data_IF_836952775792
#
_entry.id   IF_836952775792
#
_cell.length_a   1.000
_cell.length_b   1.000
_cell.length_c   1.000
_cell.angle_alpha   90.00
_cell.angle_beta   90.00
_cell.angle_gamma   90.00
#
_symmetry.space_group_name_H-M   'P 1'
#
loop_
_entity.id
_entity.type
_entity.pdbx_description
1 polymer ?
#
# COMPACT_ATOMS: atom_id res chain seq x y z
N UNK A 1 76.09 20.02 -14.22
CA UNK A 1 75.66 19.17 -12.71
C UNK A 1 74.48 18.40 -12.65
N UNK A 2 74.02 17.95 -12.71
CA UNK A 2 72.73 17.38 -12.60
C UNK A 2 72.91 16.29 -11.31
N UNK A 3 71.96 16.69 -9.78
CA UNK A 3 72.01 15.39 -8.55
C UNK A 3 70.71 14.49 -8.93
N UNK A 4 71.17 13.62 -8.48
CA UNK A 4 69.77 12.08 -9.14
C UNK A 4 70.05 11.90 -7.54
N UNK A 5 68.42 12.09 -7.28
CA UNK A 5 68.43 11.83 -5.96
C UNK A 5 67.86 10.11 -5.92
N UNK A 6 68.34 9.36 -5.12
CA UNK A 6 67.86 8.07 -5.10
C UNK A 6 66.09 8.06 -4.28
N UNK A 7 65.36 6.95 -5.18
CA UNK A 7 64.23 6.95 -4.54
C UNK A 7 64.18 5.92 -3.77
N UNK A 8 64.19 5.99 -2.71
CA UNK A 8 64.26 4.87 -1.59
C UNK A 8 62.57 4.19 -1.11
N UNK A 9 62.31 3.44 -1.72
CA UNK A 9 61.33 2.50 -2.12
C UNK A 9 61.19 1.98 -0.37
N UNK A 10 60.74 2.60 0.49
CA UNK A 10 60.31 2.10 1.80
C UNK A 10 59.12 0.75 1.41
N UNK A 11 60.03 -0.59 2.28
CA UNK A 11 58.84 -1.91 2.62
C UNK A 11 57.67 -1.21 3.40
N UNK A 12 57.07 -2.00 2.34
CA UNK A 12 55.42 -1.27 2.97
C UNK A 12 55.61 -2.77 4.29
N UNK A 13 54.96 -2.43 5.43
CA UNK A 13 55.25 -3.87 6.56
C UNK A 13 53.62 -4.26 6.26
N UNK A 14 54.41 -5.73 6.59
CA UNK A 14 53.45 -6.77 5.58
C UNK A 14 52.77 -6.67 7.08
N UNK A 15 50.75 -6.43 6.92
CA UNK A 15 49.94 -6.66 7.56
C UNK A 15 49.97 -8.01 8.70
N UNK A 16 49.90 -8.15 9.90
CA UNK A 16 50.20 -9.36 10.28
C UNK A 16 48.35 -10.49 9.82
N UNK A 17 48.75 -11.74 9.27
CA UNK A 17 48.15 -12.33 9.06
C UNK A 17 47.06 -13.34 10.36
N UNK A 18 47.06 -12.88 10.95
CA UNK A 18 46.07 -13.18 12.58
C UNK A 18 44.89 -12.32 12.83
N UNK A 19 44.23 -12.31 11.87
CA UNK A 19 42.70 -12.48 11.98
C UNK A 19 41.67 -13.36 12.54
N UNK A 20 42.14 -13.84 13.39
CA UNK A 20 41.26 -14.68 13.50
C UNK A 20 39.57 -14.35 13.16
N UNK A 21 39.15 -15.49 12.57
CA UNK A 21 37.70 -15.54 11.99
C UNK A 21 36.91 -15.43 13.26
N UNK A 22 36.53 -14.58 14.10
CA UNK A 22 35.33 -14.38 15.29
C UNK A 22 34.24 -14.57 14.59
N UNK A 23 33.97 -16.41 14.44
CA UNK A 23 32.44 -16.43 13.31
C UNK A 23 31.50 -16.23 13.93
N UNK A 24 30.95 -14.95 13.53
CA UNK A 24 29.70 -14.93 13.41
C UNK A 24 28.86 -15.66 12.47
N UNK A 25 28.15 -16.33 12.68
CA UNK A 25 27.54 -17.72 11.93
C UNK A 25 27.17 -16.75 10.35
N UNK A 26 28.24 -17.11 9.11
CA UNK A 26 27.66 -16.94 8.12
C UNK A 26 25.79 -17.23 7.86
N UNK A 27 25.45 -16.23 7.53
CA UNK A 27 23.89 -16.63 7.64
C UNK A 27 24.06 -17.13 6.02
N UNK A 28 23.81 -18.51 5.63
CA UNK A 28 23.74 -18.74 4.67
C UNK A 28 23.03 -18.82 3.41
N UNK A 29 23.46 -17.78 2.02
CA UNK A 29 22.25 -17.23 1.22
C UNK A 29 21.05 -18.13 1.19
N UNK A 30 20.83 -19.00 1.58
CA UNK A 30 19.87 -20.22 1.43
C UNK A 30 18.97 -19.64 2.20
N UNK A 31 19.21 -19.57 3.80
CA UNK A 31 18.45 -19.07 4.88
C UNK A 31 17.85 -17.17 4.33
N UNK A 32 18.72 -16.44 4.13
CA UNK A 32 18.80 -15.52 3.60
C UNK A 32 16.98 -15.08 2.55
N UNK A 33 17.41 -16.12 1.77
CA UNK A 33 16.13 -16.87 0.44
C UNK A 33 14.88 -16.85 1.21
N UNK A 34 14.76 -17.46 2.64
CA UNK A 34 13.47 -18.24 3.61
C UNK A 34 12.70 -16.28 4.18
N UNK A 35 13.98 -15.32 4.77
CA UNK A 35 13.58 -14.43 5.08
C UNK A 35 12.70 -13.20 4.36
N UNK A 36 12.94 -13.36 3.48
CA UNK A 36 12.75 -12.04 2.69
C UNK A 36 12.14 -12.79 0.92
N UNK A 37 10.99 -12.29 0.33
CA UNK A 37 10.75 -11.97 -0.85
C UNK A 37 11.56 -11.70 -1.83
N UNK A 38 12.62 -11.08 -1.61
CA UNK A 38 13.63 -10.08 -2.29
C UNK A 38 14.25 -11.36 -3.08
N UNK A 39 14.43 -11.07 -4.27
CA UNK A 39 15.83 -11.55 -5.37
C UNK A 39 17.27 -11.56 -4.75
N UNK A 40 17.61 -12.06 -3.49
CA UNK A 40 19.05 -12.41 -3.32
C UNK A 40 19.49 -14.08 -3.56
N UNK A 41 21.11 -13.17 -3.73
CA UNK A 41 21.13 -15.23 -4.08
C UNK A 41 21.03 -15.83 -5.23
N UNK A 42 20.23 -15.08 -6.39
CA UNK A 42 20.24 -15.70 -7.78
C UNK A 42 21.52 -16.69 -8.15
N UNK A 43 22.37 -16.42 -8.02
CA UNK A 43 23.94 -17.04 -8.46
C UNK A 43 24.44 -16.21 -9.86
N UNK A 44 25.40 -16.52 -10.80
CA UNK A 44 25.70 -16.28 -12.27
C UNK A 44 26.06 -17.13 -12.78
N UNK A 45 25.74 -17.23 -14.17
CA UNK A 45 26.22 -17.58 -15.13
C UNK A 45 27.01 -17.00 -16.00
N UNK A 46 28.20 -16.90 -15.78
CA UNK A 46 29.26 -15.94 -16.47
C UNK A 46 29.08 -14.16 -16.12
N UNK A 47 28.79 -14.29 -16.95
CA UNK A 47 28.66 -12.26 -16.91
C UNK A 47 26.97 -12.00 -16.42
N UNK A 48 26.34 -13.38 -16.61
CA UNK A 48 24.76 -13.23 -16.97
C UNK A 48 23.87 -13.58 -15.33
N UNK A 49 22.50 -13.50 -15.30
CA UNK A 49 21.92 -14.20 -14.64
C UNK A 49 21.70 -15.49 -15.28
N UNK A 50 21.17 -16.47 -14.35
CA UNK A 50 20.69 -17.70 -14.52
C UNK A 50 19.65 -17.73 -15.33
N UNK A 51 19.65 -18.23 -16.61
CA UNK A 51 17.81 -18.20 -17.53
C UNK A 51 16.91 -18.82 -16.44
N UNK A 52 16.60 -19.44 -15.43
CA UNK A 52 15.36 -19.82 -14.73
C UNK A 52 15.09 -18.43 -13.95
N UNK A 53 16.23 -17.57 -13.19
CA UNK A 53 16.32 -16.02 -12.65
C UNK A 53 15.54 -14.95 -13.67
N UNK A 54 16.22 -15.36 -14.76
CA UNK A 54 16.00 -13.99 -16.20
C UNK A 54 14.21 -14.70 -16.24
N UNK A 55 13.89 -15.49 -16.56
CA UNK A 55 12.24 -15.73 -16.83
C UNK A 55 11.46 -15.63 -15.77
N UNK A 56 11.54 -15.71 -14.80
CA UNK A 56 11.04 -15.35 -13.60
C UNK A 56 10.61 -14.06 -13.23
N UNK A 57 11.58 -13.28 -13.29
CA UNK A 57 12.07 -11.53 -13.16
C UNK A 57 11.05 -11.21 -14.60
N UNK A 58 10.96 -11.74 -15.80
CA UNK A 58 10.51 -11.59 -16.66
C UNK A 58 9.12 -11.68 -16.59
N UNK A 59 8.50 -12.76 -16.31
CA UNK A 59 6.65 -13.09 -15.48
C UNK A 59 6.63 -11.74 -14.92
N UNK A 60 7.54 -11.95 -13.61
CA UNK A 60 6.64 -10.62 -12.28
C UNK A 60 6.64 -9.10 -13.31
N UNK A 61 7.61 -9.39 -13.89
CA UNK A 61 7.45 -7.69 -15.11
C UNK A 61 6.57 -7.74 -15.51
N UNK A 62 5.83 -8.87 -16.57
CA UNK A 62 4.91 -9.38 -17.20
C UNK A 62 3.86 -8.70 -16.36
N UNK A 63 3.28 -9.41 -15.41
CA UNK A 63 2.40 -9.49 -14.30
C UNK A 63 2.06 -8.19 -13.84
N UNK A 64 3.19 -7.36 -13.49
CA UNK A 64 3.16 -6.56 -13.08
C UNK A 64 2.53 -5.24 -14.31
N UNK A 65 3.13 -5.25 -15.22
CA UNK A 65 2.26 -4.44 -16.02
C UNK A 65 0.98 -4.68 -16.99
N UNK A 66 0.38 -6.15 -16.79
CA UNK A 66 -0.65 -6.56 -16.99
C UNK A 66 -1.44 -5.81 -15.64
N UNK A 67 -1.49 -5.92 -14.51
CA UNK A 67 -1.98 -5.22 -13.57
C UNK A 67 -2.12 -3.97 -13.28
N UNK A 68 -1.12 -3.19 -14.65
CA UNK A 68 -1.40 -1.25 -14.44
C UNK A 68 -2.39 -1.56 -15.34
N UNK A 69 -2.29 -2.40 -16.74
CA UNK A 69 -3.44 -1.93 -18.00
C UNK A 69 -4.51 -2.56 -17.61
N UNK A 70 -4.74 -3.13 -16.41
CA UNK A 70 -5.84 -4.41 -16.35
C UNK A 70 -7.21 -2.89 -16.68
N UNK A 71 -8.09 -3.90 -16.95
CA UNK A 71 -9.87 -3.05 -16.81
C UNK A 71 -9.69 -2.64 -15.71
N UNK A 72 -10.75 -1.54 -15.11
CA UNK A 72 -11.13 -1.37 -13.80
C UNK A 72 -12.69 -1.98 -14.09
N UNK A 73 -13.41 -2.56 -13.76
CA UNK A 73 -14.92 -2.84 -13.45
C UNK A 73 -15.76 -2.34 -12.28
N UNK A 74 -15.61 -1.28 -12.68
CA UNK A 74 -16.67 -0.13 -11.90
C UNK A 74 -17.88 -0.56 -11.53
N UNK A 75 -18.54 -1.29 -12.75
CA UNK A 75 -19.86 -2.34 -12.93
C UNK A 75 -20.66 -3.32 -11.66
N UNK A 76 -19.10 -4.29 -11.71
CA UNK A 76 -18.90 -5.10 -10.73
C UNK A 76 -18.96 -4.64 -9.19
N UNK A 77 -17.74 -3.57 -8.86
CA UNK A 77 -17.93 -2.52 -7.75
C UNK A 77 -18.92 -2.49 -6.88
N UNK A 78 -19.62 -1.51 -8.05
CA UNK A 78 -21.10 -1.25 -7.92
C UNK A 78 -21.74 -2.24 -7.31
N UNK A 79 -22.20 -2.84 -8.01
CA UNK A 79 -23.03 -4.39 -7.59
C UNK A 79 -22.30 -4.73 -6.51
N UNK A 80 -21.25 -5.03 -5.83
CA UNK A 80 -20.39 -5.33 -5.06
C UNK A 80 -21.10 -4.75 -3.59
N UNK A 81 -20.74 -3.33 -3.74
CA UNK A 81 -21.76 -2.26 -2.97
C UNK A 81 -22.93 -2.40 -2.58
N UNK A 82 -23.90 -2.87 -3.52
CA UNK A 82 -25.03 -2.75 -3.20
C UNK A 82 -25.48 -4.35 -2.88
N UNK A 83 -24.98 -5.17 -3.17
CA UNK A 83 -25.41 -6.56 -2.06
C UNK A 83 -24.21 -6.39 -0.86
N UNK A 84 -23.64 -5.57 -0.05
CA UNK A 84 -23.29 -5.10 0.97
C UNK A 84 -24.46 -4.23 1.47
N UNK A 85 -25.36 -3.78 1.19
CA UNK A 85 -26.52 -2.77 1.63
C UNK A 85 -25.99 -1.38 1.19
N UNK A 86 -24.92 -0.85 0.11
CA UNK A 86 -24.39 0.41 0.04
C UNK A 86 -24.43 1.11 -1.27
N UNK A 87 -25.41 1.87 -1.52
CA UNK A 87 -25.67 2.56 -2.47
C UNK A 87 -24.65 3.28 -3.21
N UNK A 88 -24.08 2.98 -3.95
CA UNK A 88 -22.79 3.91 -4.53
C UNK A 88 -23.14 5.27 -5.91
N UNK A 89 -22.36 5.65 -5.95
CA UNK A 89 -22.11 7.06 -6.76
C UNK A 89 -21.03 6.80 -7.67
N UNK A 90 -20.93 6.72 -9.02
CA UNK A 90 -19.80 6.53 -9.74
C UNK A 90 -19.57 7.84 -10.39
N UNK A 91 -18.13 8.50 -10.36
CA UNK A 91 -17.63 9.32 -10.80
C UNK A 91 -16.39 9.29 -11.43
N UNK A 92 -15.68 9.85 -11.64
CA UNK A 92 -14.46 9.91 -12.96
C UNK A 92 -13.96 11.35 -12.36
N UNK A 93 -12.51 10.79 -12.54
CA UNK A 93 -11.40 12.20 -12.49
C UNK A 93 -11.41 12.67 -14.18
N UNK A 94 -10.55 13.56 -13.52
CA UNK A 94 -9.95 14.68 -14.90
C UNK A 94 -8.63 13.83 -16.60
N UNK A 95 -8.96 12.84 -15.66
CA UNK A 95 -7.88 11.36 -16.51
C UNK A 95 -8.51 10.98 -17.53
N UNK A 96 -8.70 11.34 -18.83
CA UNK A 96 -10.14 10.32 -19.73
C UNK A 96 -9.85 9.11 -20.39
N UNK A 97 -8.39 9.07 -19.88
CA UNK A 97 -8.20 7.46 -20.62
C UNK A 97 -6.79 6.94 -19.65
N UNK A 98 -6.90 6.22 -19.41
CA UNK A 98 -5.43 5.13 -18.82
C UNK A 98 -3.88 5.70 -18.98
N UNK A 99 -3.84 6.23 -20.31
CA UNK A 99 -2.65 6.99 -20.33
C UNK A 99 -2.33 8.11 -20.23
N UNK A 100 -3.43 8.82 -19.88
CA UNK A 100 -3.39 10.07 -19.49
C UNK A 100 -3.24 10.53 -17.94
N UNK A 101 -3.85 9.14 -17.34
CA UNK A 101 -3.73 9.14 -15.92
C UNK A 101 -2.30 8.35 -15.51
N UNK A 102 -1.92 7.62 -16.38
CA UNK A 102 -0.63 7.30 -16.44
C UNK A 102 0.54 8.64 -16.20
N UNK A 103 0.33 9.46 -17.39
CA UNK A 103 1.38 10.65 -18.06
C UNK A 103 1.25 11.93 -17.06
N UNK A 104 -0.08 12.16 -16.84
CA UNK A 104 -0.44 13.40 -16.28
C UNK A 104 -1.51 13.15 -14.95
N UNK A 105 -0.67 12.85 -13.71
CA UNK A 105 -0.68 12.48 -12.12
C UNK A 105 -1.79 13.53 -11.85
N UNK A 106 -1.50 14.91 -12.07
CA UNK A 106 -2.64 15.92 -11.79
C UNK A 106 -3.95 15.99 -11.77
N UNK A 107 -4.00 15.52 -13.47
CA UNK A 107 -5.43 15.15 -13.67
C UNK A 107 -6.26 14.18 -13.46
N UNK A 108 -5.42 13.26 -12.54
CA UNK A 108 -6.13 11.84 -11.51
C UNK A 108 -6.35 12.11 -9.96
N UNK A 109 -6.12 13.53 -10.17
CA UNK A 109 -6.11 14.40 -8.46
C UNK A 109 -7.64 15.34 -8.20
N UNK A 110 -8.08 15.45 -9.65
CA UNK A 110 -9.19 15.93 -9.38
C UNK A 110 -10.69 15.60 -9.87
N UNK A 111 -11.48 15.95 -9.90
CA UNK A 111 -13.08 15.14 -10.11
C UNK A 111 -13.28 15.99 -11.73
N UNK A 112 -13.84 15.07 -12.79
CA UNK A 112 -14.21 16.06 -13.94
C UNK A 112 -15.43 16.51 -13.76
N UNK A 113 -15.91 17.87 -14.58
CA UNK A 113 -17.24 18.72 -13.93
C UNK A 113 -18.29 17.60 -13.99
N UNK A 114 -18.84 16.99 -14.45
CA UNK A 114 -19.99 15.94 -14.49
C UNK A 114 -20.01 15.25 -13.09
N UNK A 115 -18.79 14.98 -12.97
CA UNK A 115 -18.87 14.03 -11.33
C UNK A 115 -18.91 15.53 -9.95
N UNK A 116 -18.04 16.68 -10.58
CA UNK A 116 -18.70 17.72 -9.35
C UNK A 116 -19.94 17.61 -9.31
N UNK A 117 -20.58 17.86 -10.75
CA UNK A 117 -22.50 18.40 -10.37
C UNK A 117 -23.01 17.07 -10.14
N UNK A 118 -22.53 16.17 -10.26
CA UNK A 118 -23.15 14.90 -9.69
C UNK A 118 -23.07 14.85 -8.18
N UNK A 119 -22.10 15.18 -7.46
CA UNK A 119 -21.84 14.85 -5.82
C UNK A 119 -22.47 16.14 -5.55
N UNK A 120 -22.66 17.31 -5.77
CA UNK A 120 -23.03 18.82 -5.30
C UNK A 120 -24.44 18.27 -5.26
N UNK A 121 -25.15 17.38 -5.94
CA UNK A 121 -27.14 17.21 -6.12
C UNK A 121 -27.19 16.21 -4.92
N UNK A 122 -26.20 15.56 -4.18
CA UNK A 122 -26.62 14.10 -3.42
C UNK A 122 -27.62 14.95 -2.04
N UNK A 123 -26.69 16.04 -1.71
CA UNK A 123 -27.55 16.94 -0.63
C UNK A 123 -26.80 15.99 0.53
N UNK A 124 -26.59 16.88 2.11
CA UNK A 124 -26.47 16.07 3.13
C UNK A 124 -27.22 14.87 3.41
N UNK A 125 -26.22 13.99 3.74
CA UNK A 125 -26.27 12.64 4.40
C UNK A 125 -26.29 12.64 5.84
N UNK A 126 -27.20 11.85 6.72
CA UNK A 126 -26.53 11.53 7.69
C UNK A 126 -25.49 10.19 7.67
N UNK A 127 -24.41 10.46 8.57
CA UNK A 127 -23.34 9.31 8.36
C UNK A 127 -21.88 10.65 8.74
N UNK A 128 -20.83 9.38 9.02
CA UNK A 128 -19.39 10.35 9.25
C UNK A 128 -18.39 9.96 8.13
N UNK A 129 -18.61 8.94 7.63
CA UNK A 129 -18.06 8.07 6.44
C UNK A 129 -18.01 8.62 5.09
N UNK A 130 -17.18 8.43 4.20
CA UNK A 130 -17.20 8.27 2.70
C UNK A 130 -16.30 6.86 2.56
N UNK A 131 -16.82 6.07 1.63
CA UNK A 131 -16.13 5.11 1.13
C UNK A 131 -15.73 5.05 -0.25
N UNK A 132 -14.65 5.24 -0.36
CA UNK A 132 -14.36 5.45 -1.73
C UNK A 132 -13.97 4.14 -2.28
N UNK A 133 -14.16 4.19 -3.20
CA UNK A 133 -12.96 2.79 -4.35
C UNK A 133 -12.49 3.61 -5.80
N UNK A 134 -11.10 3.02 -5.83
CA UNK A 134 -10.48 3.88 -6.78
C UNK A 134 -9.28 3.02 -7.53
N UNK A 135 -9.50 2.90 -9.24
CA UNK A 135 -8.81 1.73 -9.93
C UNK A 135 -7.56 2.12 -9.43
N UNK A 136 -6.50 3.23 -9.12
CA UNK A 136 -5.22 3.76 -8.93
C UNK A 136 -4.08 2.97 -9.86
N UNK A 137 -3.07 2.58 -9.29
CA UNK A 137 -2.37 1.95 -10.23
C UNK A 137 -2.55 0.53 -10.79
N UNK A 138 -3.25 -0.23 -9.65
CA UNK A 138 -3.38 -1.55 -9.80
C UNK A 138 -4.70 -1.50 -10.20
N UNK A 139 -5.52 -1.43 -10.98
CA UNK A 139 -6.69 -1.63 -11.15
C UNK A 139 -6.90 -3.41 -10.65
N UNK A 140 -6.82 -4.15 -11.08
CA UNK A 140 -6.91 -5.81 -10.82
C UNK A 140 -6.68 -5.82 -9.33
N UNK A 141 -5.80 -5.18 -8.46
CA UNK A 141 -5.93 -5.17 -7.02
C UNK A 141 -7.55 -4.53 -6.31
N UNK A 142 -7.65 -3.73 -7.29
CA UNK A 142 -9.31 -3.24 -6.42
C UNK A 142 -10.00 -3.91 -6.79
N UNK A 143 -10.55 -4.48 -8.10
CA UNK A 143 -11.09 -5.58 -8.88
C UNK A 143 -11.09 -6.69 -8.16
N UNK A 144 -10.16 -7.31 -7.21
CA UNK A 144 -10.10 -8.37 -6.53
C UNK A 144 -10.61 -8.59 -5.09
N UNK A 145 -9.84 -7.01 -4.39
CA UNK A 145 -9.67 -7.00 -2.91
C UNK A 145 -10.85 -6.09 -2.15
N UNK A 146 -11.18 -5.61 -3.21
CA UNK A 146 -11.95 -3.57 -2.59
C UNK A 146 -13.32 -4.63 -1.69
N UNK A 147 -14.34 -5.06 -2.41
CA UNK A 147 -14.94 -6.00 -1.80
C UNK A 147 -15.47 -6.93 -0.86
N UNK A 148 -13.64 -8.08 -1.03
CA UNK A 148 -13.82 -8.81 0.41
C UNK A 148 -13.16 -7.92 1.23
N UNK A 149 -12.42 -7.17 1.31
CA UNK A 149 -12.03 -6.03 2.50
C UNK A 149 -13.28 -5.43 3.28
N UNK A 150 -13.74 -5.69 2.31
CA UNK A 150 -15.36 -4.32 3.17
C UNK A 150 -16.00 -5.63 3.20
N UNK A 151 -16.60 -6.32 3.42
CA UNK A 151 -17.22 -7.44 3.93
C UNK A 151 -16.43 -7.80 5.69
N UNK A 152 -15.36 -7.60 5.48
CA UNK A 152 -14.77 -7.63 6.76
C UNK A 152 -14.68 -6.68 7.61
N UNK A 153 -14.58 -5.18 6.77
CA UNK A 153 -14.79 -3.79 7.70
C UNK A 153 -16.02 -3.32 8.28
N UNK A 154 -17.14 -3.90 7.25
CA UNK A 154 -18.42 -3.22 7.59
C UNK A 154 -18.88 -3.58 8.80
N UNK A 155 -18.73 -5.06 9.46
CA UNK A 155 -18.99 -5.60 10.40
C UNK A 155 -18.70 -4.74 11.46
N UNK A 156 -17.27 -4.01 11.76
CA UNK A 156 -16.50 -3.85 12.58
C UNK A 156 -17.05 -1.96 13.05
N UNK A 157 -17.20 -1.65 11.45
CA UNK A 157 -18.09 -0.03 11.85
C UNK A 157 -19.30 0.29 12.40
N UNK A 158 -20.17 -1.33 12.33
CA UNK A 158 -21.42 -1.36 12.74
C UNK A 158 -20.89 -1.85 14.50
N UNK A 159 -20.07 -2.22 14.75
CA UNK A 159 -20.34 -2.52 15.91
C UNK A 159 -19.56 -1.21 16.77
N UNK A 160 -19.06 -0.58 16.20
CA UNK A 160 -18.25 1.01 16.91
C UNK A 160 -19.22 2.09 16.27
N UNK A 161 -20.74 2.02 15.95
CA UNK A 161 -21.96 2.57 15.70
C UNK A 161 -21.41 4.25 14.35
N UNK A 162 -20.71 3.44 13.97
CA UNK A 162 -20.08 4.45 12.95
C UNK A 162 -20.42 4.05 11.55
N UNK A 163 -21.26 5.43 10.73
CA UNK A 163 -22.66 5.41 9.76
C UNK A 163 -21.53 5.84 8.42
N UNK A 164 -21.98 4.66 7.84
CA UNK A 164 -21.63 5.28 6.32
C UNK A 164 -22.87 6.18 5.63
N UNK A 165 -22.26 7.30 5.19
CA UNK A 165 -23.08 8.44 4.47
C UNK A 165 -22.91 8.18 2.85
N UNK A 166 -21.71 7.23 2.56
CA UNK A 166 -21.91 7.95 0.94
C UNK A 166 -20.50 6.43 0.12
N UNK A 167 -21.20 5.64 -0.72
CA UNK A 167 -20.24 4.82 -1.40
C UNK A 167 -19.82 5.95 -2.47
N UNK A 168 -18.55 5.44 -2.99
CA UNK A 168 -18.56 6.24 -4.46
C UNK A 168 -17.55 5.36 -4.99
N UNK A 169 -17.46 4.75 -6.27
CA UNK A 169 -16.48 4.48 -7.44
C UNK A 169 -15.86 5.33 -7.96
N UNK A 170 -14.68 5.66 -8.17
CA UNK A 170 -14.37 6.38 -8.44
C UNK A 170 -13.05 5.90 -9.71
N UNK A 171 -13.47 6.00 -11.01
CA UNK A 171 -12.19 5.99 -12.51
C UNK A 171 -11.45 7.28 -12.27
N UNK A 172 -9.61 6.59 -13.06
CA UNK A 172 -8.84 7.37 -12.91
C UNK A 172 -7.98 8.15 -11.69
N UNK A 173 -8.76 7.11 -10.46
CA UNK A 173 -8.53 8.22 -9.02
C UNK A 173 -7.18 7.93 -8.53
N UNK A 174 -6.59 9.15 -8.02
CA UNK A 174 -5.74 9.26 -7.36
C UNK A 174 -5.46 9.81 -5.87
N UNK A 175 -5.17 9.33 -4.87
CA UNK A 175 -5.28 9.09 -3.31
C UNK A 175 -5.74 10.46 -3.33
N UNK A 176 -5.61 11.62 -3.36
CA UNK A 176 -5.81 13.11 -3.25
C UNK A 176 -7.34 13.56 -3.99
N UNK A 177 -7.56 12.38 -5.16
CA UNK A 177 -9.20 12.75 -5.22
C UNK A 177 -10.25 12.29 -4.50
N UNK A 178 -9.95 11.29 -3.04
CA UNK A 178 -10.54 11.17 -2.24
C UNK A 178 -10.65 12.24 -1.44
N UNK A 179 -10.21 13.54 -1.56
CA UNK A 179 -9.96 14.28 -0.31
C UNK A 179 -11.07 15.44 -1.33
N UNK A 180 -10.98 15.57 -2.61
CA UNK A 180 -11.74 16.56 -3.32
C UNK A 180 -13.18 15.72 -3.43
N UNK A 181 -13.66 14.62 -3.50
CA UNK A 181 -14.73 13.86 -3.44
C UNK A 181 -15.96 14.01 -2.07
N UNK A 182 -14.83 13.51 -0.94
CA UNK A 182 -15.49 13.88 0.56
C UNK A 182 -15.68 15.23 0.92
N UNK A 183 -15.15 16.25 0.68
CA UNK A 183 -15.10 17.42 0.85
C UNK A 183 -16.30 18.36 -0.46
N UNK A 184 -16.74 17.47 -1.68
CA UNK A 184 -17.94 17.52 -2.19
C UNK A 184 -19.19 17.06 -1.56
N UNK A 185 -19.09 15.83 -0.53
CA UNK A 185 -19.77 15.37 -0.20
C UNK A 185 -19.80 15.92 1.21
N UNK A 186 -19.17 16.68 2.05
CA UNK A 186 -19.08 17.12 3.62
C UNK A 186 -18.66 15.92 4.38
N UNK A 187 -18.20 14.42 3.84
CA UNK A 187 -17.77 13.96 4.76
C UNK A 187 -16.92 14.32 5.84
N UNK A 188 -17.26 14.04 7.11
CA UNK A 188 -15.96 13.92 8.22
C UNK A 188 -14.95 13.41 8.02
N UNK A 189 -14.71 11.83 7.62
CA UNK A 189 -13.59 11.20 6.93
C UNK A 189 -13.97 10.48 5.38
N UNK A 190 -12.82 10.45 4.81
CA UNK A 190 -13.01 9.57 3.78
C UNK A 190 -11.94 8.17 4.30
N UNK A 191 -12.32 7.54 3.39
CA UNK A 191 -11.93 5.68 3.35
C UNK A 191 -11.88 5.58 1.96
N UNK A 192 -10.15 5.78 1.15
CA UNK A 192 -10.26 5.42 -0.03
C UNK A 192 -9.43 3.67 -0.06
N UNK A 193 -10.10 2.98 -0.71
CA UNK A 193 -9.31 2.02 -0.96
C UNK A 193 -9.08 1.91 -2.67
N UNK A 194 -8.07 1.68 -2.62
CA UNK A 194 -7.05 2.32 -3.87
C UNK A 194 -6.15 1.25 -4.44
N UNK A 195 -5.51 1.04 -5.68
CA UNK A 195 -4.73 -0.21 -6.11
C UNK A 195 -3.46 0.59 -6.24
N UNK A 196 -2.76 -0.21 -5.35
CA UNK A 196 -0.90 0.35 -5.13
C UNK A 196 -0.35 0.21 -6.62
N UNK A 197 1.21 0.75 -6.53
CA UNK A 197 1.94 0.33 -7.66
C UNK A 197 2.28 -0.99 -7.72
N UNK A 198 2.25 -1.95 -8.84
CA UNK A 198 2.51 -2.96 -8.95
C UNK A 198 3.82 -3.59 -8.36
N UNK A 199 4.12 -4.29 -7.91
CA UNK A 199 5.53 -5.05 -7.08
C UNK A 199 5.85 -6.02 -7.97
N UNK A 200 7.26 -6.42 -8.40
CA UNK A 200 7.44 -7.66 -8.77
C UNK A 200 7.08 -9.07 -8.23
N UNK A 201 6.96 -8.68 -6.87
CA UNK A 201 6.52 -9.42 -5.62
C UNK A 201 4.80 -9.52 -5.66
N UNK A 202 4.11 -8.51 -6.01
CA UNK A 202 2.83 -8.24 -5.47
C UNK A 202 2.71 -7.59 -6.21
N UNK A 203 1.72 -7.69 -7.85
CA UNK A 203 1.50 -7.22 -8.58
C UNK A 203 0.00 -6.70 -8.03
N UNK A 204 -0.77 -7.08 -7.69
CA UNK A 204 -2.20 -6.91 -6.86
C UNK A 204 -2.79 -6.57 -5.84
N UNK A 205 -1.89 -5.78 -5.05
CA UNK A 205 -1.92 -5.21 -3.85
C UNK A 205 -2.75 -4.07 -3.71
N UNK A 206 -3.95 -4.21 -2.89
CA UNK A 206 -4.34 -3.24 -2.27
C UNK A 206 -3.75 -2.16 -1.40
N UNK A 207 -4.48 -0.68 -1.32
CA UNK A 207 -4.08 0.45 -0.09
C UNK A 207 -5.45 0.90 0.31
N UNK A 208 -5.19 1.38 1.62
CA UNK A 208 -6.67 2.44 2.29
C UNK A 208 -5.74 3.41 2.73
N UNK A 209 -6.42 4.48 2.31
CA UNK A 209 -6.08 5.77 3.05
C UNK A 209 -6.88 6.67 3.49
N UNK A 210 -7.11 7.00 4.73
CA UNK A 210 -7.98 7.18 5.61
C UNK A 210 -7.63 9.28 6.02
N UNK A 211 -8.39 9.79 5.62
CA UNK A 211 -8.22 11.53 6.04
C UNK A 211 -9.36 12.08 6.22
N UNK A 212 -9.17 12.88 7.31
CA UNK A 212 -10.44 13.82 8.67
C UNK A 212 -10.36 15.05 7.82
N UNK A 213 -11.89 15.51 8.10
CA UNK A 213 -12.11 16.00 7.44
C UNK A 213 -11.24 16.98 5.54
N UNK A 214 -11.94 16.04 5.08
CA UNK A 214 -10.85 16.05 3.79
C UNK A 214 -11.44 17.42 2.99
N UNK A 215 -10.27 18.05 2.14
CA UNK A 215 -10.25 19.09 1.98
C UNK A 215 -9.32 19.50 0.48
N UNK A 216 -10.06 20.02 -0.53
CA UNK A 216 -8.51 20.20 -1.49
C UNK A 216 -7.71 20.77 -1.18
N UNK A 217 -6.61 19.98 -1.69
CA UNK A 217 -5.20 20.69 -1.98
C UNK A 217 -4.67 20.19 -0.55
N UNK A 218 -4.76 19.01 0.27
CA UNK A 218 -4.21 18.44 1.22
C UNK A 218 -3.34 17.57 0.79
N UNK A 219 -2.22 17.34 2.08
CA UNK A 219 -0.60 16.45 1.71
C UNK A 219 -1.08 15.11 2.37
N UNK A 220 0.26 14.40 2.06
CA UNK A 220 -0.11 12.93 2.14
C UNK A 220 0.35 13.15 3.78
N UNK A 221 1.02 14.15 4.09
CA UNK A 221 1.36 13.92 6.17
C UNK A 221 -0.43 13.94 6.29
N UNK A 222 -1.25 14.50 5.92
CA UNK A 222 -2.84 14.26 6.57
C UNK A 222 -3.09 13.10 7.01
N UNK A 223 -2.73 12.20 5.78
CA UNK A 223 -3.55 10.80 5.53
C UNK A 223 -2.77 9.47 6.41
N UNK A 224 -3.23 8.87 7.01
CA UNK A 224 -3.34 7.24 7.64
C UNK A 224 -2.76 6.25 6.39
N UNK A 225 -2.40 5.49 6.37
CA UNK A 225 -2.07 4.68 4.80
C UNK A 225 -1.91 3.18 5.95
N UNK A 226 -2.91 1.99 5.45
CA UNK A 226 -2.62 0.75 5.40
C UNK A 226 -2.43 0.55 3.94
N UNK A 227 -0.87 -0.46 4.07
CA UNK A 227 -0.76 -0.66 2.57
C UNK A 227 -0.85 -2.26 2.51
N UNK A 228 0.03 -3.10 1.39
CA UNK A 228 0.34 -4.62 1.47
C UNK A 228 -1.12 -5.16 1.67
N UNK A 229 -1.97 -5.02 1.13
CA UNK A 229 -3.31 -6.01 1.36
C UNK A 229 -3.66 -6.47 0.17
N UNK A 230 -3.03 -8.01 0.11
CA UNK A 230 -3.06 -8.58 -0.97
C UNK A 230 -3.51 -10.43 -0.28
N UNK A 231 -3.24 -11.55 -0.84
CA UNK A 231 -3.54 -12.58 -0.27
C UNK A 231 -2.07 -13.35 0.23
N UNK A 232 -0.28 -12.75 -0.09
CA UNK A 232 0.37 -13.45 0.55
C UNK A 232 1.08 -11.71 1.76
N UNK A 233 -0.02 -10.85 1.55
CA UNK A 233 0.67 -9.87 2.60
C UNK A 233 -0.57 -9.21 3.58
N UNK A 234 -0.63 -8.33 3.84
CA UNK A 234 -1.45 -8.23 4.69
C UNK A 234 -2.92 -8.34 4.89
N UNK A 235 -3.55 -9.68 5.75
CA UNK A 235 -4.78 -10.69 5.64
C UNK A 235 -6.13 -9.04 5.77
N UNK A 236 -7.20 -9.84 5.11
CA UNK A 236 -8.00 -9.11 5.20
C UNK A 236 -8.76 -8.36 6.72
N UNK A 237 -8.83 -9.65 7.54
CA UNK A 237 -8.96 -9.71 8.68
C UNK A 237 -7.97 -8.53 9.55
N UNK A 238 -6.87 -8.65 9.48
CA UNK A 238 -5.83 -7.78 9.82
C UNK A 238 -6.11 -6.16 9.49
N UNK A 239 -6.00 -6.20 8.08
CA UNK A 239 -6.38 -5.00 7.06
C UNK A 239 -7.82 -4.51 8.06
N UNK A 240 -9.12 -4.63 7.90
CA UNK A 240 -10.10 -4.96 8.49
C UNK A 240 -10.10 -4.04 10.07
N UNK A 241 -9.46 -4.83 11.33
CA UNK A 241 -9.35 -4.09 12.34
C UNK A 241 -8.40 -3.14 12.40
N UNK A 242 -6.93 -3.16 11.44
CA UNK A 242 -6.53 -2.09 11.78
C UNK A 242 -6.93 -0.64 10.58
N UNK A 243 -7.76 -0.55 10.20
CA UNK A 243 -8.54 0.30 9.13
C UNK A 243 -9.39 0.50 10.65
N UNK A 244 -10.32 -0.30 10.75
CA UNK A 244 -11.24 -0.04 11.89
C UNK A 244 -10.97 0.82 12.89
N UNK A 245 -10.15 0.21 13.23
CA UNK A 245 -9.11 0.73 14.70
C UNK A 245 -8.80 2.55 14.35
N UNK A 246 -8.35 2.89 12.83
CA UNK A 246 -7.97 4.07 12.80
C UNK A 246 -9.04 5.38 12.55
N UNK A 247 -9.75 4.35 11.76
CA UNK A 247 -11.04 5.56 11.83
C UNK A 247 -12.19 5.31 12.94
N UNK A 248 -11.93 5.01 14.23
CA UNK A 248 -12.24 4.93 15.11
C UNK A 248 -11.66 6.31 16.35
N UNK A 249 -10.22 6.32 16.41
CA UNK A 249 -9.64 6.78 16.83
C UNK A 249 -9.72 7.81 16.00
N UNK A 250 -9.26 8.40 14.43
CA UNK A 250 -9.19 9.71 13.81
C UNK A 250 -10.61 10.58 13.88
N UNK A 251 -11.65 10.01 14.18
CA UNK A 251 -13.29 10.05 14.39
C UNK A 251 -13.57 10.81 15.56
N UNK A 252 -12.66 10.28 17.02
CA UNK A 252 -13.04 10.57 18.28
C UNK A 252 -11.68 11.64 18.18
N UNK A 253 -10.82 11.62 17.98
CA UNK A 253 -9.46 12.88 18.25
C UNK A 253 -9.60 13.33 17.11
N UNK A 254 -10.65 13.82 16.09
CA UNK A 254 -10.67 14.45 15.45
C UNK A 254 -9.36 14.77 14.01
N UNK A 255 -8.21 13.85 14.27
CA UNK A 255 -7.50 13.84 13.51
C UNK A 255 -6.95 12.58 12.52
N UNK A 256 -5.94 13.11 11.27
CA UNK A 256 -5.55 11.61 10.82
C UNK A 256 -3.93 11.80 10.38
N UNK A 257 -3.16 11.14 9.57
CA UNK A 257 -1.95 11.24 9.40
C UNK A 257 -0.84 11.05 10.37
N UNK A 258 0.46 11.87 10.33
CA UNK A 258 1.30 11.67 11.00
C UNK A 258 0.70 12.25 12.59
N UNK A 259 -0.11 12.95 12.48
CA UNK A 259 -0.76 12.96 14.48
C UNK A 259 -1.01 12.35 14.99
N UNK A 260 -2.11 10.76 14.16
CA UNK A 260 -2.60 9.77 14.75
C UNK A 260 -1.51 8.39 14.15
N UNK A 261 -0.69 8.44 15.46
CA UNK A 261 -0.07 7.01 15.43
C UNK A 261 -1.03 5.73 15.56
N UNK A 262 0.01 4.82 14.38
CA UNK A 262 -0.92 3.35 14.75
C UNK A 262 -0.84 2.50 16.35
N UNK A 263 -1.52 2.68 16.84
CA UNK A 263 -1.50 1.77 18.35
C UNK A 263 -2.16 0.75 17.95
N UNK A 264 -2.69 0.76 17.19
CA UNK A 264 -3.53 -1.03 17.27
C UNK A 264 -3.33 -2.35 17.36
N UNK A 265 -1.80 -2.70 17.64
CA UNK A 265 -0.79 -3.43 18.19
C UNK A 265 -0.58 -3.30 19.73
N UNK A 266 -1.26 -2.18 20.64
CA UNK A 266 -0.97 -1.95 21.59
C UNK A 266 -1.27 -3.01 22.47
N UNK A 267 -0.77 -3.13 24.20
CA UNK A 267 -1.47 -4.41 25.31
C UNK A 267 -2.92 -4.80 25.00
N UNK A 268 -3.74 -4.32 24.30
CA UNK A 268 -5.27 -4.83 23.72
C UNK A 268 -5.04 -5.60 22.46
N UNK A 269 -4.04 -5.39 21.78
CA UNK A 269 -3.74 -5.98 20.19
C UNK A 269 -2.46 -6.94 20.11
N UNK A 270 -2.15 -7.93 21.54
CA UNK A 270 -0.84 -8.37 21.33
C UNK A 270 -1.47 -9.98 20.71
N UNK A 271 -2.92 -9.71 20.09
CA UNK A 271 -3.31 -11.30 19.07
C UNK A 271 -1.94 -11.25 18.11
N UNK A 272 -1.79 -10.82 17.52
CA UNK A 272 -1.02 -10.60 15.73
C UNK A 272 0.28 -11.07 15.39
N UNK A 273 0.94 -11.08 16.87
CA UNK A 273 2.86 -11.69 16.36
C UNK A 273 2.89 -12.55 17.22
N UNK A 274 1.95 -14.22 16.91
CA UNK A 274 2.33 -15.29 17.11
C UNK A 274 3.07 -15.71 15.88
N UNK A 275 4.54 -14.92 15.83
CA UNK A 275 5.59 -15.47 15.20
C UNK A 275 6.03 -16.95 15.95
N UNK A 276 5.67 -17.77 15.08
CA UNK A 276 6.22 -19.35 14.72
C UNK A 276 7.80 -18.77 14.53
N UNK A 277 8.45 -18.47 16.13
CA UNK A 277 10.10 -18.82 16.57
C UNK A 277 10.35 -19.46 17.19
N UNK A 278 10.54 -20.36 17.31
CA UNK A 278 10.89 -21.51 18.67
C UNK A 278 12.47 -20.39 18.59
N UNK A 279 12.36 -20.26 19.86
CA UNK A 279 13.53 -19.57 20.74
C UNK A 279 14.41 -20.72 21.00
N UNK A 280 15.27 -21.25 20.49
CA UNK A 280 16.58 -21.38 20.58
C UNK A 280 17.16 -21.21 21.78
N UNK A 281 16.73 -21.92 22.93
CA UNK A 281 17.24 -21.59 23.93
C UNK A 281 18.93 -22.08 23.91
N UNK A 282 19.63 -21.12 23.77
CA UNK A 282 20.97 -21.25 24.17
C UNK A 282 21.74 -21.22 25.70
N UNK A 283 21.54 -22.96 26.06
CA UNK A 283 22.25 -22.78 27.24
C UNK A 283 23.51 -22.89 27.39
N UNK A 284 24.06 -21.22 28.05
CA UNK A 284 25.29 -21.25 28.12
C UNK A 284 25.78 -22.57 29.19
N UNK A 285 27.18 -23.37 29.02
CA UNK A 285 27.95 -23.85 29.83
C UNK A 285 29.28 -24.07 29.51
#
# INVERSE_FOLDING_TARGET
MRRTIPCDCARRPSLPSNLTKTGAPSLSLERLRKLTPARVALGRTGASLPTKALLEFTLDHARARDAVHADFDAQSLVRGLADLGLEAIHVSSRAPARKDYLARPDLGRKLDADSQSRLAGQGAKAGQLAIIIGDGLSPAAVNAHAIALLRKLLPLLELDAVDIAYAVVATGARVALGDEIGNALGARMTVMLIGERPGLSAADSLGVYLTFAPAAGMTDEKRNCVSNIHGAGLSYDDAAAKIGWLIREGLARELTGIALKDESGGPMGTGFIANSGERDNFVED
#
